data_IF_380851809422
#
_entry.id   IF_380851809422
#
_cell.length_a   1.000
_cell.length_b   1.000
_cell.length_c   1.000
_cell.angle_alpha   90.00
_cell.angle_beta   90.00
_cell.angle_gamma   90.00
#
_symmetry.space_group_name_H-M   'P 1'
#
loop_
_entity.id
_entity.type
_entity.pdbx_description
1 polymer ?
#
# COMPACT_ATOMS: atom_id res chain seq x y z
N UNK A 1 3.82 -26.39 -84.50
CA UNK A 1 2.36 -26.17 -83.46
C UNK A 1 2.95 -27.09 -81.96
N UNK A 2 3.36 -26.20 -80.53
CA UNK A 2 3.56 -27.06 -80.16
C UNK A 2 2.29 -26.81 -78.46
N UNK A 3 2.55 -28.09 -78.15
CA UNK A 3 1.35 -28.37 -77.07
C UNK A 3 1.87 -27.69 -76.40
N UNK A 4 0.63 -27.02 -75.15
CA UNK A 4 0.75 -26.36 -74.24
C UNK A 4 0.93 -27.21 -73.07
N UNK A 5 1.60 -27.07 -72.21
CA UNK A 5 2.77 -28.23 -70.88
C UNK A 5 1.47 -27.89 -70.28
N UNK A 6 1.48 -29.19 -69.34
CA UNK A 6 0.61 -29.70 -67.97
C UNK A 6 0.64 -28.55 -67.15
N UNK A 7 -0.16 -27.57 -66.36
CA UNK A 7 -0.01 -27.07 -64.96
C UNK A 7 0.70 -27.94 -63.86
N UNK A 8 2.17 -27.46 -63.19
CA UNK A 8 2.99 -28.37 -62.01
C UNK A 8 1.71 -28.06 -61.14
N UNK A 9 1.51 -29.05 -60.56
CA UNK A 9 0.57 -29.31 -59.52
C UNK A 9 1.81 -29.31 -58.05
N UNK A 10 1.57 -29.00 -57.52
CA UNK A 10 2.75 -28.99 -56.13
C UNK A 10 2.50 -29.89 -55.23
N UNK A 11 3.01 -30.78 -54.49
CA UNK A 11 2.45 -32.22 -53.79
C UNK A 11 2.26 -31.69 -52.59
N UNK A 12 0.96 -32.17 -52.30
CA UNK A 12 0.41 -32.20 -50.82
C UNK A 12 1.04 -31.98 -49.64
N UNK A 13 0.80 -30.96 -48.49
CA UNK A 13 1.38 -31.08 -47.43
C UNK A 13 1.22 -31.96 -46.89
N UNK A 14 2.08 -32.86 -45.77
CA UNK A 14 2.24 -33.78 -44.72
C UNK A 14 0.80 -33.78 -44.04
N UNK A 15 0.04 -35.04 -43.84
CA UNK A 15 -1.30 -34.86 -42.89
C UNK A 15 -0.33 -33.92 -41.46
N UNK A 16 -1.34 -33.19 -41.02
CA UNK A 16 -1.14 -32.50 -39.58
C UNK A 16 -1.15 -33.49 -38.34
N UNK A 17 -0.19 -33.24 -37.66
CA UNK A 17 -0.20 -34.34 -36.35
C UNK A 17 -1.40 -33.80 -35.37
N UNK A 18 -1.96 -35.57 -35.12
CA UNK A 18 -3.49 -35.36 -33.77
C UNK A 18 -3.15 -34.17 -33.19
N UNK A 19 -3.96 -33.32 -33.19
CA UNK A 19 -4.31 -32.37 -31.85
C UNK A 19 -4.17 -33.33 -30.50
N UNK A 20 -3.27 -32.11 -29.82
CA UNK A 20 -3.47 -32.88 -28.37
C UNK A 20 -4.51 -33.37 -27.94
N UNK A 21 -4.85 -34.05 -26.67
CA UNK A 21 -5.52 -34.35 -25.92
C UNK A 21 -6.27 -33.00 -25.62
N UNK A 22 -7.46 -32.78 -25.49
CA UNK A 22 -8.25 -31.20 -25.04
C UNK A 22 -7.93 -31.08 -23.20
N UNK A 23 -6.92 -30.48 -23.18
CA UNK A 23 -6.26 -30.20 -21.64
C UNK A 23 -7.55 -29.17 -21.28
N UNK A 24 -8.17 -29.32 -20.45
CA UNK A 24 -9.35 -28.11 -20.57
C UNK A 24 -8.39 -26.89 -19.33
N UNK A 25 -8.61 -26.09 -19.74
CA UNK A 25 -7.87 -24.71 -19.10
C UNK A 25 -8.02 -25.03 -17.14
N UNK A 26 -6.69 -25.42 -17.26
CA UNK A 26 -5.78 -25.22 -15.85
C UNK A 26 -7.20 -24.40 -15.01
N UNK A 27 -7.72 -24.50 -14.04
CA UNK A 27 -8.77 -23.61 -13.65
C UNK A 27 -7.51 -22.77 -13.10
N UNK A 28 -7.89 -21.11 -13.24
CA UNK A 28 -7.07 -20.22 -12.44
C UNK A 28 -6.75 -20.34 -11.67
N UNK A 29 -5.26 -20.77 -11.38
CA UNK A 29 -4.50 -20.65 -10.36
C UNK A 29 -5.24 -19.90 -9.25
N UNK A 30 -6.30 -20.39 -8.32
CA UNK A 30 -6.58 -19.45 -7.44
C UNK A 30 -6.18 -18.57 -6.75
N UNK A 31 -5.12 -17.76 -7.40
CA UNK A 31 -4.32 -16.90 -6.57
C UNK A 31 -4.39 -16.30 -4.95
N UNK A 32 -3.76 -16.99 -4.37
CA UNK A 32 -4.59 -17.19 -2.66
C UNK A 32 -5.02 -15.95 -2.73
N UNK A 33 -6.20 -15.93 -2.14
CA UNK A 33 -7.28 -14.79 -2.37
C UNK A 33 -6.44 -13.68 -2.12
N UNK A 34 -6.17 -12.14 -2.37
CA UNK A 34 -5.10 -11.50 -2.05
C UNK A 34 -5.52 -10.46 -1.08
N UNK A 35 -4.55 -10.48 -0.21
CA UNK A 35 -5.27 -9.61 0.51
C UNK A 35 -6.21 -8.66 -0.02
N UNK A 36 -7.35 -7.94 0.69
CA UNK A 36 -8.09 -6.58 0.18
C UNK A 36 -7.49 -5.75 -0.05
N UNK A 37 -6.38 -5.11 0.81
CA UNK A 37 -5.54 -3.85 0.61
C UNK A 37 -4.00 -4.42 -0.32
N UNK A 38 -3.74 -3.20 -1.66
CA UNK A 38 -2.80 -3.41 -2.31
C UNK A 38 -2.12 -2.04 -1.96
N UNK A 39 -0.95 -2.38 -1.71
CA UNK A 39 0.09 -1.24 -1.82
C UNK A 39 1.23 -1.76 -2.24
N UNK A 40 1.46 -0.60 -3.37
CA UNK A 40 2.75 -0.38 -4.49
C UNK A 40 3.17 0.81 -4.67
N UNK A 41 4.48 1.05 -4.31
CA UNK A 41 5.37 2.22 -4.42
C UNK A 41 6.30 1.98 -5.69
N UNK A 42 6.10 2.51 -6.82
CA UNK A 42 6.92 2.12 -8.15
C UNK A 42 8.46 2.79 -7.41
N UNK A 43 9.52 1.41 -8.12
CA UNK A 43 10.69 1.95 -7.65
C UNK A 43 11.17 2.84 -8.96
N UNK A 44 12.15 3.97 -8.41
CA UNK A 44 12.33 5.24 -9.31
C UNK A 44 13.40 4.36 -9.99
N UNK A 45 13.54 3.88 -11.46
CA UNK A 45 14.48 3.74 -12.56
C UNK A 45 15.11 4.71 -13.01
N UNK A 46 15.33 6.03 -12.51
CA UNK A 46 16.14 7.08 -12.52
C UNK A 46 16.88 7.41 -11.21
N UNK A 47 18.26 7.91 -11.32
CA UNK A 47 18.80 8.70 -10.41
C UNK A 47 17.70 9.60 -9.52
N UNK A 48 17.88 9.54 -8.54
CA UNK A 48 17.11 9.94 -7.09
C UNK A 48 17.96 11.80 -7.13
N UNK A 49 17.24 12.48 -6.72
CA UNK A 49 17.98 14.06 -6.41
C UNK A 49 18.55 13.95 -5.09
N UNK A 50 20.11 13.95 -5.49
CA UNK A 50 21.01 14.05 -4.23
C UNK A 50 20.58 15.59 -3.18
N UNK A 51 20.27 16.47 -3.60
CA UNK A 51 19.89 17.73 -2.52
C UNK A 51 18.76 17.33 -2.21
N UNK A 52 17.64 17.05 -2.78
CA UNK A 52 16.36 16.65 -1.80
C UNK A 52 16.68 15.85 -1.02
N UNK A 53 17.69 14.61 -1.69
CA UNK A 53 17.67 13.70 -0.25
C UNK A 53 18.51 13.82 0.85
N UNK A 54 19.29 14.69 0.71
CA UNK A 54 20.09 15.13 1.82
C UNK A 54 19.50 16.52 2.68
N UNK A 55 18.90 17.28 2.02
CA UNK A 55 18.31 18.34 2.85
C UNK A 55 17.08 18.07 3.03
N UNK A 56 16.38 16.50 2.99
CA UNK A 56 15.02 15.96 3.17
C UNK A 56 14.08 16.08 4.75
N UNK A 57 15.08 16.26 5.82
CA UNK A 57 14.86 16.52 7.10
C UNK A 57 14.37 17.81 7.36
N UNK A 58 14.51 18.95 6.16
CA UNK A 58 14.30 20.57 5.98
C UNK A 58 12.68 20.66 5.22
N UNK A 59 12.96 20.34 4.26
CA UNK A 59 12.06 19.85 3.23
C UNK A 59 10.31 18.89 3.75
N UNK A 60 10.67 18.29 4.35
CA UNK A 60 9.35 17.30 4.97
C UNK A 60 8.97 18.19 5.85
N UNK A 61 9.54 19.37 6.43
CA UNK A 61 8.72 19.84 7.60
C UNK A 61 7.35 20.44 7.47
N UNK A 62 6.88 21.20 6.04
CA UNK A 62 5.96 21.98 6.34
C UNK A 62 4.80 20.97 5.57
N UNK A 63 5.21 19.41 5.00
CA UNK A 63 3.80 18.72 5.04
C UNK A 63 4.06 18.08 5.66
N UNK A 64 4.49 17.18 6.70
CA UNK A 64 4.69 16.96 7.99
C UNK A 64 3.66 17.31 9.13
N UNK A 65 3.87 18.92 9.11
CA UNK A 65 3.12 19.63 10.00
C UNK A 65 1.54 19.27 9.73
N UNK A 66 1.12 19.45 8.58
CA UNK A 66 0.05 19.07 7.74
C UNK A 66 -0.51 18.13 7.96
N UNK A 67 0.42 16.73 7.63
CA UNK A 67 0.23 15.35 8.18
C UNK A 67 -0.16 15.00 9.49
N UNK A 68 0.98 15.89 10.40
CA UNK A 68 0.26 15.49 11.56
C UNK A 68 -0.76 16.22 11.85
N UNK A 69 -1.52 17.50 11.76
CA UNK A 69 -2.17 18.34 11.94
C UNK A 69 -4.17 17.18 11.52
N UNK A 70 -3.68 16.81 10.06
CA UNK A 70 -4.84 16.03 9.32
C UNK A 70 -4.48 14.46 10.70
N UNK A 71 -3.77 14.00 10.61
CA UNK A 71 -3.74 12.67 11.69
C UNK A 71 -4.21 12.92 12.91
N UNK A 72 -3.22 13.47 13.79
CA UNK A 72 -3.52 14.02 14.73
C UNK A 72 -4.08 15.50 15.01
N UNK A 73 -5.28 15.96 15.31
CA UNK A 73 -5.53 17.19 16.11
C UNK A 73 -5.13 17.35 17.46
N UNK A 74 -4.05 17.03 17.91
CA UNK A 74 -3.42 17.63 18.97
C UNK A 74 -1.75 17.86 18.81
N UNK A 75 -1.62 19.52 18.90
CA UNK A 75 -0.53 19.86 19.09
C UNK A 75 -0.39 20.62 20.39
N UNK A 76 0.76 19.57 21.57
CA UNK A 76 1.14 19.93 22.96
C UNK A 76 1.96 21.29 22.33
N UNK A 77 2.14 22.45 22.43
CA UNK A 77 3.25 23.42 23.17
C UNK A 77 3.32 23.38 24.64
N UNK A 78 4.54 23.03 25.21
CA UNK A 78 4.60 23.28 26.68
C UNK A 78 4.41 24.34 27.39
N UNK A 79 3.25 24.40 28.07
CA UNK A 79 2.49 25.04 29.35
C UNK A 79 1.43 25.45 29.54
N UNK A 80 0.50 24.82 28.30
CA UNK A 80 -0.80 25.28 28.58
C UNK A 80 -1.73 24.04 27.63
N UNK A 81 -2.36 23.17 28.66
CA UNK A 81 -3.19 22.39 27.92
C UNK A 81 -4.45 22.73 27.91
N UNK A 82 -4.61 23.64 27.16
CA UNK A 82 -6.35 23.98 26.61
C UNK A 82 -6.81 22.81 25.25
N UNK A 83 -7.43 22.04 25.51
CA UNK A 83 -7.92 20.73 24.44
C UNK A 83 -9.07 21.49 24.16
N UNK A 84 -8.91 21.86 23.23
CA UNK A 84 -10.07 22.20 22.59
C UNK A 84 -9.93 21.50 21.09
N UNK A 85 -10.45 20.63 20.98
CA UNK A 85 -9.91 19.34 19.35
C UNK A 85 -11.38 19.74 18.87
N UNK A 86 -10.71 20.82 17.65
CA UNK A 86 -11.11 21.16 16.16
C UNK A 86 -10.58 19.10 15.41
N UNK A 87 -9.83 18.23 16.14
CA UNK A 87 -9.70 17.25 16.41
C UNK A 87 -10.43 16.24 15.17
N UNK A 88 -11.14 16.18 14.20
CA UNK A 88 -12.24 15.67 13.88
C UNK A 88 -11.13 14.77 12.23
N UNK A 89 -10.22 15.29 11.87
CA UNK A 89 -9.62 15.14 10.65
C UNK A 89 -8.48 14.17 10.81
N UNK A 90 -8.89 13.21 11.78
CA UNK A 90 -8.03 11.84 11.92
C UNK A 90 -8.70 10.71 11.22
N UNK A 91 -8.12 9.67 11.24
CA UNK A 91 -8.74 8.34 10.88
C UNK A 91 -10.16 8.22 11.71
N UNK A 92 -11.45 8.40 10.99
CA UNK A 92 -12.61 8.20 11.57
C UNK A 92 -12.64 6.94 12.43
N UNK A 93 -12.12 6.21 13.36
CA UNK A 93 -12.02 5.43 13.86
C UNK A 93 -13.40 5.15 14.67
N UNK A 94 -13.66 5.95 15.59
CA UNK A 94 -14.25 5.80 16.74
C UNK A 94 -16.17 5.86 16.24
N UNK A 95 -16.29 7.17 15.30
CA UNK A 95 -17.64 7.38 14.45
C UNK A 95 -17.70 5.83 13.60
N UNK A 96 -17.16 5.01 13.10
CA UNK A 96 -16.97 4.11 11.72
C UNK A 96 -16.98 2.85 12.82
N UNK A 97 -16.22 2.86 13.80
CA UNK A 97 -16.98 1.51 15.22
C UNK A 97 -18.26 1.96 15.76
N UNK A 98 -18.88 2.97 15.95
CA UNK A 98 -20.19 3.15 16.60
C UNK A 98 -21.16 3.05 15.33
N UNK A 99 -21.27 2.99 14.44
CA UNK A 99 -22.12 3.22 13.37
C UNK A 99 -22.10 1.42 12.78
N UNK A 100 -20.34 0.62 12.85
CA UNK A 100 -20.52 -0.40 12.50
C UNK A 100 -21.90 -1.74 14.10
N UNK A 101 -21.29 -1.04 15.13
CA UNK A 101 -21.98 -1.87 16.20
C UNK A 101 -23.45 -1.53 16.01
N UNK A 102 -23.86 0.06 16.47
CA UNK A 102 -25.19 0.51 16.22
C UNK A 102 -26.27 -0.05 14.73
N UNK A 103 -25.59 0.54 13.94
CA UNK A 103 -26.08 0.21 12.64
C UNK A 103 -25.74 -0.80 11.42
N UNK A 104 -24.71 -1.03 11.68
CA UNK A 104 -24.18 -2.37 10.98
C UNK A 104 -23.92 -1.63 9.45
N UNK A 105 -23.19 -0.24 9.24
CA UNK A 105 -23.29 0.57 8.23
C UNK A 105 -22.03 1.25 7.88
N UNK A 106 -20.82 0.88 6.88
CA UNK A 106 -20.01 1.53 6.65
C UNK A 106 -20.36 2.57 6.02
N UNK A 107 -20.23 4.13 6.42
CA UNK A 107 -21.02 5.65 5.41
C UNK A 107 -19.94 6.03 4.55
N UNK A 108 -20.27 5.96 3.20
CA UNK A 108 -19.41 5.71 1.86
C UNK A 108 -18.36 6.95 2.48
N UNK A 109 -18.59 7.96 2.35
CA UNK A 109 -17.72 9.35 2.65
C UNK A 109 -16.86 9.42 4.03
N UNK A 110 -17.12 8.25 4.80
CA UNK A 110 -16.44 8.08 5.70
C UNK A 110 -14.69 7.50 5.18
N UNK A 111 -15.68 6.06 4.56
CA UNK A 111 -14.36 5.03 4.25
C UNK A 111 -13.87 5.97 2.98
N UNK A 112 -14.06 6.62 1.57
CA UNK A 112 -13.43 7.79 0.88
C UNK A 112 -12.69 8.85 2.22
N UNK A 113 -13.07 9.48 3.09
CA UNK A 113 -11.72 10.19 3.97
C UNK A 113 -10.74 9.28 4.64
N UNK A 114 -11.32 8.08 5.08
CA UNK A 114 -9.91 7.36 5.71
C UNK A 114 -9.06 6.95 4.60
N UNK A 115 -9.61 6.25 3.21
CA UNK A 115 -8.58 6.03 2.41
C UNK A 115 -8.06 7.23 1.95
N UNK A 116 -8.71 8.44 1.39
CA UNK A 116 -7.39 9.18 1.15
C UNK A 116 -6.87 9.73 1.70
N UNK A 117 -7.02 9.59 3.05
CA UNK A 117 -6.13 10.51 3.85
C UNK A 117 -5.18 9.53 4.33
N UNK A 118 -5.37 8.23 4.12
CA UNK A 118 -4.71 7.12 4.39
C UNK A 118 -3.35 7.14 3.08
N UNK A 119 -4.12 7.48 1.78
CA UNK A 119 -2.83 7.59 0.54
C UNK A 119 -1.82 9.00 0.69
N UNK A 120 -3.01 9.66 1.41
CA UNK A 120 -1.88 11.22 1.76
C UNK A 120 -0.28 10.93 2.92
N UNK A 121 -1.03 10.42 3.54
CA UNK A 121 0.09 9.57 4.49
C UNK A 121 1.06 8.68 3.97
N UNK A 122 0.72 8.27 2.86
CA UNK A 122 1.69 6.97 2.55
C UNK A 122 2.27 7.65 1.63
N UNK A 123 1.76 8.78 0.81
CA UNK A 123 2.97 9.79 0.02
C UNK A 123 3.95 10.45 0.87
N UNK A 124 3.28 10.80 2.25
CA UNK A 124 4.49 11.47 2.95
C UNK A 124 5.42 10.83 3.36
N UNK A 125 4.97 9.83 3.70
CA UNK A 125 5.56 8.71 4.22
C UNK A 125 6.62 7.83 3.42
N UNK A 126 6.68 7.49 2.42
CA UNK A 126 7.48 7.41 1.59
C UNK A 126 8.58 8.47 0.87
N UNK A 127 7.75 9.83 0.91
CA UNK A 127 8.83 10.51 0.72
C UNK A 127 9.81 10.98 2.04
N UNK A 128 8.99 10.55 3.29
CA UNK A 128 9.89 10.42 4.30
C UNK A 128 11.08 9.51 4.32
N UNK A 129 10.61 8.45 3.78
CA UNK A 129 11.37 6.77 4.10
C UNK A 129 12.09 6.87 2.80
N UNK A 130 13.07 7.80 2.06
CA UNK A 130 13.58 7.89 0.63
C UNK A 130 12.95 7.08 -0.40
N UNK A 131 11.80 6.63 -0.69
CA UNK A 131 11.37 5.78 -1.37
C UNK A 131 10.91 6.31 -2.63
N UNK A 132 10.55 8.01 -2.63
CA UNK A 132 10.65 8.43 -3.90
C UNK A 132 11.46 10.20 -3.54
N UNK A 133 11.87 10.60 -4.65
CA UNK A 133 12.30 12.08 -4.35
C UNK A 133 11.00 13.30 -4.94
N UNK A 134 9.96 12.62 -5.41
CA UNK A 134 9.06 13.87 -5.50
C UNK A 134 8.21 13.86 -4.75
N UNK A 135 8.25 15.76 -4.04
CA UNK A 135 7.36 15.92 -3.77
C UNK A 135 5.77 15.58 -3.02
N UNK A 136 5.64 15.42 -1.59
CA UNK A 136 4.08 14.81 -1.62
C UNK A 136 2.95 15.52 -2.25
N UNK A 137 2.29 15.26 -3.13
CA UNK A 137 0.69 15.89 -3.58
C UNK A 137 -0.43 15.43 -2.23
N UNK A 138 -1.39 16.09 -2.60
CA UNK A 138 -2.09 16.19 -1.75
C UNK A 138 -3.28 15.56 -2.28
N UNK A 139 -3.49 15.41 -3.41
CA UNK A 139 -4.89 15.36 -4.58
C UNK A 139 -4.30 14.46 -6.04
N UNK A 140 -3.27 14.78 -6.13
CA UNK A 140 -2.64 14.15 -7.48
C UNK A 140 -2.46 12.76 -7.32
N UNK A 141 -2.91 11.56 -8.20
CA UNK A 141 -2.13 10.33 -8.14
C UNK A 141 -0.74 10.56 -8.68
N UNK A 142 0.16 9.50 -7.85
CA UNK A 142 1.55 9.34 -7.74
C UNK A 142 1.94 8.09 -7.76
N UNK A 143 3.29 7.63 -7.73
CA UNK A 143 3.71 6.81 -7.70
C UNK A 143 3.60 5.58 -6.03
N UNK A 144 2.97 6.49 -5.71
CA UNK A 144 2.14 5.53 -4.51
C UNK A 144 0.65 5.15 -4.49
N UNK A 145 0.57 3.95 -4.98
CA UNK A 145 -0.70 2.72 -4.82
C UNK A 145 -1.26 2.26 -3.74
N UNK A 146 -2.39 2.77 -3.34
CA UNK A 146 -2.80 2.39 -2.42
C UNK A 146 -4.74 2.19 -2.87
N UNK A 147 -5.25 0.72 -2.48
CA UNK A 147 -6.48 1.08 -3.03
C UNK A 147 -6.92 -0.35 -1.66
N UNK A 148 -8.28 0.06 -1.48
CA UNK A 148 -8.84 -0.46 -0.14
C UNK A 148 -10.30 -1.16 -0.79
N UNK A 149 -10.77 -2.76 -0.98
CA UNK A 149 -11.81 -3.30 -1.68
C UNK A 149 -12.82 -2.49 -0.32
N UNK A 150 -13.95 -1.65 -0.75
CA UNK A 150 -15.07 -1.23 -0.08
C UNK A 150 -15.46 -2.60 0.55
N UNK A 151 -15.68 -2.48 1.93
CA UNK A 151 -16.76 -3.54 2.72
C UNK A 151 -17.76 -3.73 2.65
N UNK A 152 -18.71 -4.92 2.38
CA UNK A 152 -19.66 -4.86 2.67
C UNK A 152 -19.99 -5.05 4.42
N UNK A 153 -20.11 -4.27 5.11
CA UNK A 153 -20.84 -4.04 6.19
C UNK A 153 -21.79 -4.91 6.82
N UNK A 154 -22.02 -5.89 6.02
CA UNK A 154 -22.99 -6.78 6.30
C UNK A 154 -22.14 -7.94 7.03
N UNK A 155 -21.30 -8.15 6.17
CA UNK A 155 -20.17 -9.06 6.26
C UNK A 155 -19.17 -9.32 7.71
N UNK A 156 -18.79 -7.88 8.06
CA UNK A 156 -18.54 -7.51 9.43
C UNK A 156 -18.54 -7.69 10.44
N UNK A 157 -17.92 -8.41 11.51
CA UNK A 157 -18.56 -9.20 12.67
C UNK A 157 -18.78 -8.09 13.85
N UNK A 158 -20.05 -7.99 14.28
CA UNK A 158 -21.23 -7.08 15.23
C UNK A 158 -20.02 -6.81 16.42
N UNK A 159 -19.23 -7.57 16.94
CA UNK A 159 -18.89 -7.69 18.76
C UNK A 159 -17.02 -7.22 18.95
N UNK A 160 -16.38 -7.72 18.06
CA UNK A 160 -14.97 -8.08 18.11
C UNK A 160 -13.87 -6.71 17.43
N UNK A 161 -14.02 -6.07 17.55
CA UNK A 161 -12.90 -4.75 17.56
C UNK A 161 -11.69 -4.84 18.84
N UNK A 162 -12.11 -5.33 20.21
CA UNK A 162 -11.37 -5.12 21.26
C UNK A 162 -10.45 -6.73 20.79
N UNK A 163 -11.55 -7.91 20.57
CA UNK A 163 -10.18 -9.09 20.02
C UNK A 163 -9.63 -8.46 19.34
N UNK A 164 -10.14 -8.17 17.96
CA UNK A 164 -8.83 -7.38 16.80
C UNK A 164 -7.98 -7.15 17.41
N UNK A 165 -7.95 -5.98 17.98
CA UNK A 165 -7.10 -5.54 18.85
C UNK A 165 -6.35 -6.25 19.88
N UNK A 166 -6.54 -7.02 20.28
CA UNK A 166 -5.98 -8.27 21.07
C UNK A 166 -4.71 -9.20 20.00
N UNK A 167 -5.71 -9.54 18.99
CA UNK A 167 -5.14 -10.60 18.10
C UNK A 167 -3.78 -9.48 17.37
N UNK A 168 -4.00 -8.06 16.90
CA UNK A 168 -3.12 -7.27 16.51
C UNK A 168 -1.69 -7.45 17.40
N UNK A 169 -2.21 -7.39 19.03
CA UNK A 169 -0.84 -7.22 19.40
C UNK A 169 0.29 -7.88 19.24
N UNK A 170 0.40 -9.36 19.00
CA UNK A 170 1.72 -10.10 17.98
C UNK A 170 2.55 -9.17 17.00
N UNK A 171 1.82 -9.02 15.96
CA UNK A 171 1.52 -7.93 15.06
C UNK A 171 2.29 -6.74 15.12
N UNK A 172 2.08 -6.16 15.97
CA UNK A 172 3.10 -4.96 16.60
C UNK A 172 4.26 -5.07 17.14
N UNK A 173 4.25 -6.28 17.91
CA UNK A 173 5.62 -6.21 18.53
C UNK A 173 6.21 -7.26 17.03
N UNK A 174 6.11 -7.51 16.52
CA UNK A 174 7.14 -8.17 14.90
C UNK A 174 7.14 -6.36 14.53
N UNK A 175 6.13 -5.79 13.71
CA UNK A 175 6.01 -4.98 13.26
C UNK A 175 7.14 -3.60 14.06
N UNK A 176 7.75 -3.87 15.46
CA UNK A 176 8.00 -2.65 15.77
C UNK A 176 9.61 -3.22 15.58
N UNK A 177 10.33 -4.20 15.79
CA UNK A 177 11.82 -5.09 15.37
C UNK A 177 11.98 -4.55 13.72
N UNK A 178 10.86 -4.47 12.75
CA UNK A 178 10.93 -4.87 11.39
C UNK A 178 11.09 -3.44 11.23
N UNK A 179 10.47 -1.83 11.75
CA UNK A 179 10.79 -0.39 11.87
C UNK A 179 11.93 -0.11 12.33
N UNK A 180 12.79 -0.79 13.27
CA UNK A 180 14.12 -0.39 13.47
C UNK A 180 15.08 -0.99 12.13
N UNK A 181 14.69 -2.29 11.90
CA UNK A 181 15.69 -2.47 10.68
C UNK A 181 15.42 -1.86 9.32
N UNK A 182 14.36 -1.15 9.57
CA UNK A 182 13.40 -0.23 8.25
C UNK A 182 14.23 1.18 8.31
N UNK A 183 14.39 1.47 9.17
CA UNK A 183 15.22 2.75 10.18
C UNK A 183 16.26 2.72 9.37
N UNK A 184 17.23 1.43 10.14
CA UNK A 184 18.76 1.18 9.75
C UNK A 184 18.56 0.77 8.06
N UNK A 185 17.78 0.72 7.43
CA UNK A 185 17.55 0.51 6.18
C UNK A 185 17.72 1.60 5.48
N UNK A 186 17.05 2.81 5.74
CA UNK A 186 16.46 4.43 5.00
C UNK A 186 17.99 4.57 5.25
N UNK A 187 19.00 5.25 6.41
CA UNK A 187 20.03 5.18 6.88
C UNK A 187 20.96 4.91 5.80
N UNK A 188 21.34 3.51 5.65
CA UNK A 188 21.90 2.92 4.91
C UNK A 188 22.00 3.07 3.23
N UNK A 189 20.63 3.29 3.00
CA UNK A 189 20.33 3.95 2.05
C UNK A 189 20.30 5.22 1.81
N UNK A 190 19.83 6.62 2.48
CA UNK A 190 20.54 7.23 2.56
C UNK A 190 21.82 7.97 2.14
N UNK A 191 23.08 7.22 2.83
CA UNK A 191 24.12 7.36 2.30
C UNK A 191 24.38 7.00 0.89
N UNK A 192 24.02 5.77 0.57
CA UNK A 192 23.99 5.39 -0.56
C UNK A 192 23.72 6.23 -1.80
N UNK A 193 22.77 6.68 -2.02
CA UNK A 193 21.72 7.63 -2.92
C UNK A 193 22.77 8.88 -2.33
N UNK A 194 23.09 9.46 -1.71
CA UNK A 194 24.19 10.34 -1.61
C UNK A 194 25.21 10.07 -2.77
N UNK A 195 25.92 9.08 -2.69
CA UNK A 195 27.09 8.63 -3.18
C UNK A 195 26.35 8.48 -4.81
N UNK A 196 25.89 7.59 -4.57
CA UNK A 196 25.29 6.67 -6.37
C UNK A 196 24.35 7.48 -6.88
N UNK A 197 23.69 7.82 -6.22
CA UNK A 197 21.88 8.75 -6.58
C UNK A 197 21.05 7.42 -6.50
N UNK A 198 21.14 6.48 -6.22
CA UNK A 198 20.13 5.29 -6.72
C UNK A 198 20.32 4.06 -5.60
N UNK A 199 18.46 4.08 -5.16
CA UNK A 199 18.53 3.15 -3.77
C UNK A 199 18.36 1.79 -4.34
N UNK A 200 19.42 0.82 -3.04
CA UNK A 200 19.56 -0.06 -3.54
C UNK A 200 18.03 -1.21 -3.34
N UNK A 201 17.94 -1.54 -3.94
CA UNK A 201 16.54 -2.40 -4.61
C UNK A 201 16.27 -3.29 -3.06
N UNK A 202 17.07 -4.20 -2.72
CA UNK A 202 16.37 -4.81 -1.43
C UNK A 202 16.13 -4.15 -0.61
N UNK A 203 17.07 -3.25 -0.31
CA UNK A 203 16.42 -2.35 0.82
C UNK A 203 15.06 -1.38 0.58
N UNK A 204 15.10 -1.19 -0.23
CA UNK A 204 13.30 -0.77 -0.75
C UNK A 204 12.56 -2.03 -0.94
N UNK A 205 12.87 -3.00 -0.99
CA UNK A 205 11.67 -3.72 -1.27
C UNK A 205 11.24 -4.69 0.17
N UNK A 206 12.18 -4.61 1.77
CA UNK A 206 12.02 -4.89 2.84
C UNK A 206 11.30 -3.02 3.41
N UNK A 207 11.60 -2.22 2.75
CA UNK A 207 11.09 -1.03 3.13
C UNK A 207 9.63 -1.09 2.91
N UNK A 208 8.88 -1.09 2.07
CA UNK A 208 7.83 -1.32 0.85
C UNK A 208 6.84 -2.28 1.85
N UNK A 209 7.81 -3.42 2.47
CA UNK A 209 6.57 -4.42 2.52
C UNK A 209 7.05 -4.24 4.33
N UNK A 210 7.59 -3.95 4.98
CA UNK A 210 7.08 -2.82 6.06
C UNK A 210 5.79 -2.21 6.25
N UNK A 211 6.33 -1.36 5.57
CA UNK A 211 4.96 -0.28 5.15
C UNK A 211 3.52 -1.19 4.73
N UNK A 212 3.67 -2.03 3.69
CA UNK A 212 2.51 -2.62 3.15
C UNK A 212 1.80 -3.32 4.23
N UNK A 213 2.90 -4.38 5.50
CA UNK A 213 2.47 -4.91 6.44
C UNK A 213 1.31 -3.91 7.79
N UNK A 214 2.32 -2.61 7.47
CA UNK A 214 2.13 -1.86 8.61
C UNK A 214 0.19 -1.59 8.35
N UNK A 215 0.25 -1.16 7.52
CA UNK A 215 -1.38 -0.88 6.29
C UNK A 215 -2.11 -2.02 6.27
N UNK A 216 -1.49 -3.58 6.48
CA UNK A 216 -2.58 -4.66 6.52
C UNK A 216 -3.35 -4.92 7.63
N UNK A 217 -2.36 -4.07 9.32
CA UNK A 217 -2.71 -4.39 10.17
C UNK A 217 -3.31 -3.43 11.27
N UNK A 218 -3.24 -2.04 10.48
CA UNK A 218 -3.78 -0.74 10.41
C UNK A 218 -5.69 -0.71 9.43
N UNK A 219 -5.42 -1.70 8.19
CA UNK A 219 -6.70 -2.04 8.25
C UNK A 219 -7.64 -2.74 8.62
N UNK A 220 -7.19 -3.75 9.14
CA UNK A 220 -7.89 -5.19 10.22
C UNK A 220 -8.46 -4.11 11.77
N UNK A 221 -7.51 -3.24 12.13
CA UNK A 221 -7.32 -3.37 13.45
C UNK A 221 -7.92 -1.90 13.72
N UNK A 222 -7.93 -0.88 12.57
CA UNK A 222 -7.90 1.01 12.63
C UNK A 222 -8.99 0.84 12.06
N UNK A 223 -8.85 1.03 10.88
CA UNK A 223 -9.93 1.31 9.52
C UNK A 223 -11.04 -0.19 10.06
N UNK A 224 -11.27 -0.83 10.34
CA UNK A 224 -12.13 -1.86 10.32
C UNK A 224 -12.73 -2.48 9.32
N UNK A 225 -11.95 -2.45 8.00
CA UNK A 225 -12.00 -2.60 6.62
C UNK A 225 -12.65 -4.27 6.16
N UNK A 226 -11.59 -4.88 7.43
CA UNK A 226 -11.83 -6.67 6.94
C UNK A 226 -11.40 -7.12 7.79
N UNK A 227 -12.47 -8.25 7.96
CA UNK A 227 -12.37 -9.32 9.24
C UNK A 227 -11.22 -10.40 8.59
N UNK A 228 -10.70 -10.73 7.77
CA UNK A 228 -9.50 -11.14 7.27
C UNK A 228 -8.39 -10.83 8.05
N UNK A 229 -7.54 -12.06 9.56
CA UNK A 229 -6.43 -11.64 9.87
C UNK A 229 -5.24 -11.35 8.53
N UNK A 230 -4.31 -10.57 9.28
CA UNK A 230 -3.32 -10.21 8.63
C UNK A 230 -2.37 -11.11 8.43
N UNK A 231 -1.56 -11.90 7.16
CA UNK A 231 -0.13 -12.63 7.28
C UNK A 231 0.96 -11.92 7.69
N UNK A 232 1.33 -12.46 8.49
CA UNK A 232 2.98 -12.14 9.00
C UNK A 232 3.91 -12.30 7.50
N UNK A 233 3.66 -11.61 6.79
CA UNK A 233 4.54 -11.38 5.07
C UNK A 233 5.11 -9.93 5.26
N UNK A 234 6.01 -9.78 4.17
CA UNK A 234 5.98 -8.18 3.70
C UNK A 234 5.31 -8.46 2.15
N UNK A 235 5.19 -9.58 1.68
CA UNK A 235 5.22 -9.75 0.39
C UNK A 235 3.20 -9.32 0.47
#
# INVERSE_FOLDING_TARGET
MQQPGTPYEPPNPPPEPPNPPYQPPSPPYRTPAAYPLTFSVDYPERPLNRLSTGLRFLWIIPIGIIASLLASGNISVEGQSYSWSWAAGGILFFPVLLMLLFRKKYPRWWFDWNLELSRFLARVGAYALLLRDEYPSTDEEQAVHLDFAYPDASQLSRGLPIIKWLLAVPHWIVLWFLWIGAVVSVVISWFAILFTGRYPRPLFDYVVGVVRWTLRVEAYSLLLITDRYPPFSLE
#
